data_IF_272018849020
#
_entry.id   IF_272018849020
#
_cell.length_a   1.000
_cell.length_b   1.000
_cell.length_c   1.000
_cell.angle_alpha   90.00
_cell.angle_beta   90.00
_cell.angle_gamma   90.00
#
_symmetry.space_group_name_H-M   'P 1'
#
loop_
_entity.id
_entity.type
_entity.pdbx_description
1 polymer ?
#
# COMPACT_ATOMS: atom_id res chain seq x y z
N UNK A 1 10.74 -5.13 -6.21
CA UNK A 1 9.38 -5.24 -4.89
C UNK A 1 8.69 -4.08 -5.25
N UNK A 2 7.05 -4.33 -5.06
CA UNK A 2 6.72 -2.98 -5.54
C UNK A 2 6.25 -2.38 -3.73
N UNK A 3 6.35 -1.57 -3.97
CA UNK A 3 6.29 -0.07 -3.36
C UNK A 3 4.76 0.09 -2.33
N UNK A 4 5.28 -0.46 -1.64
CA UNK A 4 3.75 -0.91 -0.31
C UNK A 4 3.42 0.42 0.45
N UNK A 5 3.33 1.32 -0.32
CA UNK A 5 3.16 3.34 0.05
C UNK A 5 1.91 3.53 -0.88
N UNK A 6 0.76 2.81 -0.49
CA UNK A 6 -0.48 3.32 -1.18
C UNK A 6 -0.75 4.91 -0.40
N UNK A 7 -1.81 5.68 -1.13
CA UNK A 7 -1.94 6.96 -1.32
C UNK A 7 -3.57 6.74 0.16
N UNK A 8 -3.23 7.41 1.02
CA UNK A 8 -4.99 7.64 2.28
C UNK A 8 -4.97 9.32 1.55
N UNK A 9 -7.00 8.96 1.17
CA UNK A 9 -6.90 10.09 0.84
C UNK A 9 -8.50 10.26 1.68
N UNK A 10 -8.73 11.57 2.24
CA UNK A 10 -10.25 11.55 3.16
C UNK A 10 -10.48 12.97 2.55
N UNK A 11 -11.92 13.77 2.64
CA UNK A 11 -12.87 14.63 2.88
C UNK A 11 -13.25 15.40 3.87
N UNK A 12 -13.08 16.41 4.12
CA UNK A 12 -13.56 16.46 5.87
C UNK A 12 -14.44 17.76 5.36
N UNK A 13 -15.91 17.97 5.83
CA UNK A 13 -16.40 19.29 5.73
C UNK A 13 -17.42 19.44 6.92
N UNK A 14 -17.61 20.57 7.04
CA UNK A 14 -18.00 21.75 7.62
C UNK A 14 -18.93 22.76 7.30
N UNK A 15 -20.17 22.89 7.10
CA UNK A 15 -21.00 23.49 6.78
C UNK A 15 -21.44 24.90 7.62
N UNK A 16 -20.85 23.95 8.93
CA UNK A 16 -21.78 25.04 10.08
C UNK A 16 -20.44 26.09 10.46
N UNK A 17 -20.00 25.75 11.28
CA UNK A 17 -18.71 27.16 11.71
C UNK A 17 -17.42 26.70 10.69
N UNK A 18 -17.39 25.91 10.15
CA UNK A 18 -15.99 25.81 9.41
C UNK A 18 -14.85 24.66 9.90
N UNK A 19 -14.12 24.16 9.26
CA UNK A 19 -13.51 23.37 9.79
C UNK A 19 -12.07 24.40 10.27
N UNK A 20 -11.37 23.99 11.47
CA UNK A 20 -10.16 24.60 12.41
C UNK A 20 -9.18 23.70 11.61
N UNK A 21 -8.37 24.33 10.65
CA UNK A 21 -6.95 23.42 10.12
C UNK A 21 -6.07 22.68 10.91
N UNK A 22 -5.70 23.76 11.65
CA UNK A 22 -4.97 23.51 12.94
C UNK A 22 -5.25 22.33 13.72
N UNK A 23 -6.36 21.81 13.71
CA UNK A 23 -6.97 21.02 14.77
C UNK A 23 -7.34 19.75 13.90
N UNK A 24 -7.15 19.61 12.40
CA UNK A 24 -6.91 18.40 12.00
C UNK A 24 -5.64 17.40 12.18
N UNK A 25 -5.63 16.33 12.48
CA UNK A 25 -5.03 15.07 13.35
C UNK A 25 -5.11 13.76 12.43
N UNK A 26 -4.01 13.52 11.44
CA UNK A 26 -4.05 12.19 10.71
C UNK A 26 -3.25 11.58 11.61
N UNK A 27 -3.50 10.27 11.78
CA UNK A 27 -2.85 9.03 11.99
C UNK A 27 -3.03 7.68 11.58
N UNK A 28 -1.74 7.32 11.50
CA UNK A 28 -1.70 5.26 10.92
C UNK A 28 -1.28 4.19 11.45
N UNK A 29 -2.04 3.42 12.33
CA UNK A 29 -1.54 2.38 13.24
C UNK A 29 -0.67 3.33 14.73
N UNK A 30 -1.91 4.54 14.88
CA UNK A 30 -2.15 5.10 16.49
C UNK A 30 -0.46 6.59 15.53
N UNK A 31 0.07 6.05 15.23
CA UNK A 31 1.29 7.12 14.98
C UNK A 31 0.74 8.41 14.46
N UNK A 32 1.17 9.61 14.48
CA UNK A 32 0.40 11.24 14.08
C UNK A 32 1.53 11.49 13.29
N UNK A 33 1.16 11.73 12.10
CA UNK A 33 1.84 11.52 10.73
C UNK A 33 1.25 13.05 9.72
N UNK A 34 0.09 13.96 10.58
CA UNK A 34 0.07 15.23 10.21
C UNK A 34 0.76 15.87 9.48
N UNK A 35 2.24 15.78 9.84
CA UNK A 35 3.11 16.81 9.21
C UNK A 35 3.24 16.32 7.81
N UNK A 36 3.56 15.08 7.35
CA UNK A 36 3.66 14.51 5.98
C UNK A 36 2.18 14.09 5.53
N UNK A 37 1.31 15.14 5.96
CA UNK A 37 0.45 15.09 4.85
C UNK A 37 -0.17 16.49 4.33
N UNK A 38 -0.68 16.18 3.16
CA UNK A 38 -0.83 17.35 2.32
C UNK A 38 -2.36 17.81 2.57
N UNK A 39 -2.72 18.96 3.30
CA UNK A 39 -4.58 19.37 3.29
C UNK A 39 -4.33 20.85 2.84
N UNK A 40 -5.55 20.54 1.90
CA UNK A 40 -6.01 21.48 1.18
C UNK A 40 -7.30 21.75 1.13
N UNK A 41 -7.54 23.16 1.00
CA UNK A 41 -8.53 23.73 1.41
C UNK A 41 -9.09 23.81 -0.15
N UNK A 42 -10.88 23.23 -0.10
CA UNK A 42 -11.07 22.76 -1.58
C UNK A 42 -12.11 23.66 -1.80
N UNK A 43 -12.83 24.44 -0.83
CA UNK A 43 -13.97 25.26 -0.99
C UNK A 43 -13.78 27.01 -1.28
N UNK A 44 -12.82 26.92 -2.15
CA UNK A 44 -12.19 28.16 -2.83
C UNK A 44 -13.15 29.34 -2.35
N UNK A 45 -14.17 28.95 -3.02
CA UNK A 45 -15.12 30.14 -3.55
C UNK A 45 -16.00 31.35 -2.19
N UNK A 46 -15.84 30.18 -0.92
CA UNK A 46 -16.41 30.49 0.38
C UNK A 46 -15.65 31.32 0.67
N UNK A 47 -16.61 32.39 1.36
CA UNK A 47 -15.83 33.87 1.81
C UNK A 47 -15.86 33.38 3.76
N UNK A 48 -14.69 33.36 4.05
CA UNK A 48 -14.71 33.50 5.17
C UNK A 48 -14.12 31.98 5.92
N UNK A 49 -14.29 30.99 7.12
CA UNK A 49 -14.11 30.06 7.64
C UNK A 49 -13.95 28.90 6.33
N UNK A 50 -12.75 27.81 6.17
CA UNK A 50 -13.06 26.83 5.29
C UNK A 50 -14.13 25.75 6.01
N UNK A 51 -15.01 25.54 5.19
CA UNK A 51 -16.20 24.47 5.36
C UNK A 51 -15.34 23.06 5.22
N UNK A 52 -14.51 22.95 3.64
CA UNK A 52 -14.16 22.04 2.84
C UNK A 52 -12.31 21.47 2.97
N UNK A 53 -12.07 20.58 3.29
CA UNK A 53 -10.84 20.53 3.22
C UNK A 53 -10.24 19.06 2.61
N UNK A 54 -9.31 18.65 2.04
CA UNK A 54 -8.75 17.56 0.92
C UNK A 54 -7.49 17.28 1.78
N UNK A 55 -7.31 15.93 2.50
CA UNK A 55 -6.45 15.71 2.87
C UNK A 55 -5.50 14.53 1.81
N UNK A 56 -4.61 14.32 2.04
CA UNK A 56 -3.50 13.13 1.05
C UNK A 56 -2.35 13.10 1.99
N UNK A 57 -2.12 11.22 2.10
CA UNK A 57 -0.89 11.23 2.45
C UNK A 57 -0.32 9.62 1.86
N UNK A 58 1.00 10.17 1.82
CA UNK A 58 1.76 8.93 1.17
C UNK A 58 2.76 8.64 2.52
N UNK A 59 2.90 6.84 3.13
CA UNK A 59 3.74 6.52 3.77
C UNK A 59 5.21 6.92 3.24
N UNK A 60 6.05 7.98 4.07
CA UNK A 60 7.24 7.41 3.46
C UNK A 60 8.29 6.65 3.34
N UNK A 61 7.69 5.33 4.49
CA UNK A 61 8.08 4.10 4.08
C UNK A 61 7.53 3.25 3.70
N UNK A 62 7.36 2.09 3.43
CA UNK A 62 6.48 0.97 2.76
C UNK A 62 5.85 0.73 4.18
N UNK A 63 4.43 0.12 4.41
CA UNK A 63 4.04 -0.31 4.97
C UNK A 63 4.32 -1.84 5.08
N UNK A 64 4.30 -2.83 6.14
CA UNK A 64 4.22 -4.28 6.27
C UNK A 64 2.97 -4.78 5.78
N UNK A 65 3.01 -5.76 5.31
CA UNK A 65 1.91 -6.59 5.35
C UNK A 65 0.81 -6.78 6.02
N UNK A 66 -0.34 -7.10 6.10
CA UNK A 66 -1.12 -7.08 7.19
C UNK A 66 -2.08 -5.76 7.40
N UNK A 67 -3.20 -5.67 8.24
CA UNK A 67 -4.37 -4.56 8.18
C UNK A 67 -3.38 -3.71 9.33
N UNK A 68 -3.90 -2.00 8.68
CA UNK A 68 -3.41 -0.90 9.18
C UNK A 68 -4.68 0.28 9.17
N UNK A 69 -4.67 0.72 10.69
CA UNK A 69 -5.78 1.27 10.70
C UNK A 69 -5.61 2.78 10.57
N UNK A 70 -6.65 3.79 9.86
CA UNK A 70 -6.41 5.29 9.96
C UNK A 70 -7.66 5.85 10.82
N UNK A 71 -6.74 6.98 11.15
CA UNK A 71 -7.90 7.85 12.28
C UNK A 71 -7.56 9.25 11.65
N UNK A 72 -8.58 9.62 11.43
CA UNK A 72 -9.01 11.48 11.29
C UNK A 72 -9.53 11.60 12.33
N UNK A 73 -9.19 13.01 13.73
CA UNK A 73 -9.60 13.51 14.24
C UNK A 73 -9.57 15.19 13.78
N UNK A 74 -11.02 15.80 13.97
CA UNK A 74 -11.03 17.53 13.15
C UNK A 74 -11.64 18.40 13.98
N UNK A 75 -11.48 19.54 14.62
CA UNK A 75 -12.35 20.25 15.11
C UNK A 75 -13.03 21.13 14.18
N UNK A 76 -13.84 21.75 14.55
CA UNK A 76 -14.21 22.84 13.90
C UNK A 76 -13.74 24.86 14.64
N UNK A 77 -14.40 25.56 13.93
CA UNK A 77 -13.87 26.73 14.74
C UNK A 77 -14.98 27.44 16.23
N UNK A 78 -16.30 26.36 16.06
CA UNK A 78 -16.64 26.17 17.34
C UNK A 78 -16.30 25.78 18.40
N UNK A 79 -15.81 24.71 18.74
CA UNK A 79 -15.03 24.18 19.26
C UNK A 79 -15.58 22.49 19.31
N UNK A 80 -16.29 22.17 18.22
CA UNK A 80 -16.63 21.07 18.41
C UNK A 80 -16.12 19.67 17.68
N UNK A 81 -15.53 18.60 18.09
CA UNK A 81 -14.44 17.56 17.15
C UNK A 81 -15.06 16.95 16.84
N UNK A 82 -14.54 15.81 15.99
CA UNK A 82 -15.13 14.34 15.38
C UNK A 82 -13.74 13.54 14.97
N UNK A 83 -14.12 12.43 15.56
CA UNK A 83 -13.50 11.60 15.40
C UNK A 83 -13.80 10.03 13.96
N UNK A 84 -12.69 9.79 13.13
CA UNK A 84 -13.37 8.85 12.23
C UNK A 84 -12.28 8.09 11.94
N UNK A 85 -12.54 6.54 11.84
CA UNK A 85 -11.34 5.51 11.55
C UNK A 85 -11.82 4.35 10.49
N UNK A 86 -11.09 3.99 9.95
CA UNK A 86 -11.05 2.87 8.73
C UNK A 86 -9.71 2.56 8.82
N UNK A 87 -10.03 1.07 8.18
CA UNK A 87 -8.99 0.03 8.05
C UNK A 87 -8.67 -0.45 6.78
N UNK A 88 -7.48 -0.80 6.14
CA UNK A 88 -7.31 -1.30 5.20
C UNK A 88 -5.92 -2.43 5.22
N UNK A 89 -6.13 -3.54 4.38
CA UNK A 89 -5.31 -4.56 4.88
C UNK A 89 -4.56 -4.44 3.07
N UNK A 90 -3.11 -4.50 3.20
CA UNK A 90 -1.70 -4.93 2.73
C UNK A 90 -1.82 -6.36 2.39
N UNK A 91 -1.75 -7.40 0.88
CA UNK A 91 -1.12 -8.22 0.68
C UNK A 91 0.30 -8.79 0.78
N UNK A 92 0.65 -9.39 1.15
CA UNK A 92 2.13 -9.54 1.24
C UNK A 92 2.51 -9.70 -0.45
N UNK A 93 3.82 -9.71 -0.98
CA UNK A 93 4.34 -9.95 -2.14
C UNK A 93 3.67 -11.07 -2.26
N UNK A 94 3.15 -11.92 -3.47
CA UNK A 94 3.41 -13.37 -3.90
C UNK A 94 4.99 -13.47 -4.48
N UNK A 95 5.71 -14.87 -4.04
CA UNK A 95 6.88 -15.15 -3.84
C UNK A 95 6.82 -15.24 -5.79
N UNK A 96 7.74 -14.38 -6.18
CA UNK A 96 8.03 -14.97 -7.78
C UNK A 96 9.26 -16.26 -8.18
N UNK A 97 8.21 -17.19 -8.49
CA UNK A 97 8.75 -18.57 -8.63
C UNK A 97 9.09 -18.48 -9.92
N UNK A 98 10.96 -18.03 -10.38
CA UNK A 98 11.58 -18.13 -11.88
C UNK A 98 11.94 -19.43 -11.51
N UNK A 99 11.65 -20.34 -13.00
CA UNK A 99 12.07 -21.51 -12.84
C UNK A 99 12.57 -21.36 -13.87
N UNK A 100 14.41 -21.07 -13.27
CA UNK A 100 15.24 -21.41 -14.45
C UNK A 100 15.52 -22.20 -14.85
N UNK A 101 14.82 -22.89 -16.15
CA UNK A 101 14.82 -24.28 -16.61
C UNK A 101 16.05 -24.05 -17.27
N UNK A 102 17.08 -23.59 -17.33
CA UNK A 102 18.41 -23.69 -18.91
C UNK A 102 18.69 -25.20 -18.58
N UNK A 103 17.44 -25.98 -18.74
CA UNK A 103 18.51 -27.26 -19.75
C UNK A 103 18.85 -26.93 -21.05
N UNK A 104 20.22 -26.64 -20.80
CA UNK A 104 20.96 -26.97 -21.71
C UNK A 104 21.70 -28.44 -22.27
N UNK A 105 21.17 -29.42 -22.26
CA UNK A 105 21.63 -30.11 -23.29
C UNK A 105 22.29 -31.09 -23.79
N UNK A 106 23.05 -30.36 -24.27
CA UNK A 106 23.79 -30.52 -25.40
C UNK A 106 24.45 -32.34 -25.51
N UNK A 107 23.55 -32.56 -26.48
CA UNK A 107 23.56 -34.23 -27.00
C UNK A 107 24.93 -33.99 -28.05
N UNK A 108 25.52 -34.06 -27.64
CA UNK A 108 26.84 -34.35 -28.99
C UNK A 108 26.71 -35.64 -29.32
N UNK A 109 26.30 -36.02 -30.46
CA UNK A 109 26.15 -36.89 -31.16
C UNK A 109 27.38 -36.56 -32.42
N UNK A 110 28.38 -37.79 -31.61
CA UNK A 110 29.56 -38.23 -32.55
C UNK A 110 29.12 -39.77 -32.96
N UNK A 111 28.53 -39.96 -34.31
CA UNK A 111 28.41 -41.21 -34.62
C UNK A 111 29.84 -41.95 -35.07
N UNK A 112 30.20 -42.78 -33.71
CA UNK A 112 30.94 -43.78 -33.78
C UNK A 112 29.56 -45.16 -34.17
N UNK A 113 29.86 -46.20 -34.84
CA UNK A 113 28.71 -47.18 -34.44
C UNK A 113 28.08 -47.85 -33.42
N UNK A 114 26.91 -48.04 -33.81
CA UNK A 114 25.75 -48.10 -32.70
C UNK A 114 26.01 -49.27 -31.58
N UNK A 115 26.08 -48.85 -30.53
CA UNK A 115 26.02 -49.78 -28.72
C UNK A 115 25.55 -48.75 -27.86
N UNK A 116 24.17 -49.28 -27.85
CA UNK A 116 23.27 -49.01 -26.69
C UNK A 116 22.88 -48.06 -25.89
N UNK A 117 21.71 -47.65 -25.88
CA UNK A 117 21.16 -46.27 -24.99
C UNK A 117 20.59 -46.98 -23.82
N UNK A 118 21.02 -46.44 -22.75
CA UNK A 118 19.92 -46.89 -21.29
C UNK A 118 19.99 -45.29 -20.69
N UNK A 119 18.75 -44.89 -20.16
CA UNK A 119 18.39 -43.23 -19.57
C UNK A 119 17.26 -44.14 -18.87
N UNK A 120 17.97 -43.64 -17.53
CA UNK A 120 16.62 -43.93 -16.69
C UNK A 120 16.11 -42.28 -15.58
N UNK A 121 15.31 -42.26 -15.75
CA UNK A 121 14.82 -40.52 -14.76
C UNK A 121 14.09 -41.24 -13.85
N UNK A 122 14.36 -40.62 -12.32
CA UNK A 122 13.79 -40.82 -11.20
C UNK A 122 13.38 -39.80 -10.71
N UNK A 123 11.52 -39.68 -10.83
CA UNK A 123 10.88 -38.42 -10.39
C UNK A 123 10.44 -38.58 -9.25
N UNK A 124 10.96 -37.56 -8.46
CA UNK A 124 10.66 -37.24 -7.29
C UNK A 124 9.68 -35.86 -6.97
N UNK A 125 8.53 -36.13 -6.91
CA UNK A 125 7.22 -34.51 -6.29
C UNK A 125 7.92 -34.54 -4.78
N UNK A 126 7.78 -33.53 -4.23
CA UNK A 126 7.45 -33.25 -2.79
C UNK A 126 6.15 -31.74 -2.83
N UNK A 127 4.92 -32.49 -1.73
CA UNK A 127 4.17 -31.75 -1.74
C UNK A 127 4.87 -31.46 -0.42
N UNK A 128 4.49 -30.03 -0.07
CA UNK A 128 4.28 -29.55 1.41
C UNK A 128 2.97 -28.77 1.08
#
# INVERSE_FOLDING_TARGET
>A
MAEERPWIEAEISDEGSGVNQDAILLSVNGVDVTAGAIIERIDREEIGAAKKWRLRYRPSIALPPGPHRVQIDASDTAGNSSRRQWSFYLQAPKPKVSWDASLTNVLNYSYQPLERFHDKANFTSYLQ
#
